data_IF_633141492165
#
_entry.id   IF_633141492165
#
_cell.length_a   1.000
_cell.length_b   1.000
_cell.length_c   1.000
_cell.angle_alpha   90.00
_cell.angle_beta   90.00
_cell.angle_gamma   90.00
#
_symmetry.space_group_name_H-M   'P 1'
#
loop_
_entity.id
_entity.type
_entity.pdbx_description
1 polymer ?
#
# COMPACT_ATOMS: atom_id res chain seq x y z
N UNK A 1 24.93 -8.95 -20.45
CA UNK A 1 23.90 -8.27 -19.34
C UNK A 1 22.18 -8.61 -20.01
N UNK A 2 22.29 -8.57 -21.46
CA UNK A 2 21.15 -8.49 -22.02
C UNK A 2 20.25 -10.25 -21.49
N UNK A 3 21.12 -11.70 -22.06
CA UNK A 3 20.83 -12.73 -22.02
C UNK A 3 19.99 -12.95 -20.18
N UNK A 4 20.32 -12.28 -19.05
CA UNK A 4 19.99 -12.88 -17.66
C UNK A 4 18.21 -11.93 -17.71
N UNK A 5 17.77 -11.11 -18.59
CA UNK A 5 16.72 -10.30 -18.15
C UNK A 5 15.67 -11.26 -18.90
N UNK A 6 16.08 -11.92 -20.00
CA UNK A 6 15.26 -12.85 -20.67
C UNK A 6 14.68 -14.11 -19.73
N UNK A 7 15.92 -14.52 -19.53
CA UNK A 7 15.11 -15.74 -18.31
C UNK A 7 14.86 -15.71 -17.09
N UNK A 8 15.03 -14.13 -16.48
CA UNK A 8 14.15 -13.94 -15.53
C UNK A 8 12.88 -13.27 -15.63
N UNK A 9 12.29 -13.09 -16.75
CA UNK A 9 11.11 -12.70 -17.01
C UNK A 9 10.28 -13.75 -18.09
N UNK A 10 10.64 -14.82 -18.77
CA UNK A 10 10.49 -15.80 -19.35
C UNK A 10 10.41 -17.17 -18.56
N UNK A 11 11.20 -17.59 -17.69
CA UNK A 11 11.62 -18.61 -17.19
C UNK A 11 10.28 -19.57 -16.49
N UNK A 12 9.36 -18.78 -15.98
CA UNK A 12 8.09 -19.53 -14.95
C UNK A 12 6.70 -18.94 -14.85
N UNK A 13 6.47 -18.25 -16.60
CA UNK A 13 5.17 -17.47 -17.00
C UNK A 13 4.33 -17.90 -16.52
N UNK A 14 3.89 -19.15 -15.86
CA UNK A 14 2.21 -19.58 -15.22
C UNK A 14 2.19 -19.26 -13.78
N UNK A 15 3.40 -19.54 -12.93
CA UNK A 15 3.46 -19.11 -11.99
C UNK A 15 3.39 -17.84 -11.58
N UNK A 16 4.29 -17.11 -12.35
CA UNK A 16 4.11 -15.71 -11.69
C UNK A 16 2.61 -15.01 -12.60
N UNK A 17 1.33 -15.19 -13.56
CA UNK A 17 0.95 -15.40 -13.92
C UNK A 17 -0.20 -15.52 -12.82
N UNK A 18 -0.02 -16.76 -11.85
CA UNK A 18 -1.16 -17.32 -10.95
C UNK A 18 -0.33 -16.37 -9.68
N UNK A 19 0.89 -16.07 -9.20
CA UNK A 19 1.18 -15.24 -8.32
C UNK A 19 0.80 -13.56 -8.45
N UNK A 20 0.85 -12.89 -9.48
CA UNK A 20 0.30 -11.73 -10.24
C UNK A 20 -1.13 -11.51 -9.97
N UNK A 21 -1.94 -12.92 -10.10
CA UNK A 21 -3.37 -12.62 -9.86
C UNK A 21 -3.80 -12.52 -8.48
N UNK A 22 -2.93 -13.57 -8.13
CA UNK A 22 -3.48 -13.61 -5.94
C UNK A 22 -3.04 -12.08 -5.60
N UNK A 23 -2.01 -11.67 -5.95
CA UNK A 23 -1.63 -10.91 -5.24
C UNK A 23 -2.33 -9.54 -5.82
N UNK A 24 -3.16 -9.80 -7.34
CA UNK A 24 -4.25 -8.53 -7.33
C UNK A 24 -5.58 -8.45 -6.90
N UNK A 25 -5.85 -9.40 -6.29
CA UNK A 25 -7.28 -10.03 -5.94
C UNK A 25 -6.82 -9.13 -4.39
N UNK A 26 -5.68 -9.75 -3.73
CA UNK A 26 -5.52 -8.94 -2.17
C UNK A 26 -5.46 -7.71 -2.09
N UNK A 27 -4.87 -6.99 -2.93
CA UNK A 27 -4.43 -5.79 -3.42
C UNK A 27 -5.93 -4.81 -3.27
N UNK A 28 -6.99 -5.68 -4.32
CA UNK A 28 -8.33 -4.47 -4.59
C UNK A 28 -8.93 -4.39 -3.51
N UNK A 29 -9.28 -5.43 -2.19
CA UNK A 29 -9.85 -4.69 -1.40
C UNK A 29 -8.96 -3.82 0.30
N UNK A 30 -7.62 -3.88 -0.17
CA UNK A 30 -6.89 -3.12 0.42
C UNK A 30 -6.79 -1.68 -0.18
N UNK A 31 -6.78 -1.49 -1.35
CA UNK A 31 -6.57 -0.48 -1.95
C UNK A 31 -8.11 0.22 -1.47
N UNK A 32 -9.44 -0.41 -1.72
CA UNK A 32 -10.52 0.04 -1.44
C UNK A 32 -10.50 0.93 0.37
N UNK A 33 -9.98 -0.18 1.55
CA UNK A 33 -10.19 0.19 2.45
C UNK A 33 -9.22 1.70 2.89
N UNK A 34 -7.97 1.23 2.49
CA UNK A 34 -7.08 2.85 2.69
C UNK A 34 -7.59 3.90 1.70
N UNK A 35 -8.29 3.86 1.07
CA UNK A 35 -8.99 4.93 -0.05
C UNK A 35 -10.24 5.80 1.13
N UNK A 36 -11.01 4.66 1.69
CA UNK A 36 -11.78 4.86 2.38
C UNK A 36 -11.50 5.81 3.41
N UNK A 37 -10.07 5.08 4.09
CA UNK A 37 -9.63 5.42 5.71
C UNK A 37 -9.04 6.87 5.03
N UNK A 38 -8.58 7.18 4.14
CA UNK A 38 -7.93 8.23 3.80
C UNK A 38 -9.01 9.08 3.21
N UNK A 39 -10.14 9.22 3.04
CA UNK A 39 -11.20 10.01 2.90
C UNK A 39 -11.65 9.87 1.36
N UNK A 40 -10.87 9.43 0.82
CA UNK A 40 -11.06 9.61 -0.85
C UNK A 40 -11.89 8.24 -1.78
N UNK A 41 -12.51 8.74 -3.01
CA UNK A 41 -13.38 7.90 -3.43
C UNK A 41 -12.23 6.56 -3.46
N UNK A 42 -12.67 5.15 -3.36
CA UNK A 42 -12.31 4.25 -4.05
C UNK A 42 -11.97 4.14 -5.44
N UNK A 43 -12.29 4.80 -6.10
CA UNK A 43 -12.02 4.49 -7.56
C UNK A 43 -10.80 4.94 -7.71
N UNK A 44 -9.98 6.27 -7.12
CA UNK A 44 -9.00 6.93 -7.30
C UNK A 44 -7.52 6.11 -6.71
N UNK A 45 -8.16 5.40 -5.54
CA UNK A 45 -7.34 4.66 -4.85
C UNK A 45 -6.93 3.02 -5.60
N UNK A 46 -8.01 2.64 -6.61
CA UNK A 46 -7.69 1.29 -7.55
C UNK A 46 -7.00 1.81 -8.41
N UNK A 47 -7.20 3.02 -9.28
CA UNK A 47 -6.47 3.75 -10.23
C UNK A 47 -5.32 3.87 -9.93
N UNK A 48 -4.57 4.87 -8.53
CA UNK A 48 -3.44 4.31 -8.28
C UNK A 48 -2.95 3.52 -8.16
N UNK A 49 -2.84 2.36 -7.45
CA UNK A 49 -2.43 1.20 -7.40
C UNK A 49 -1.85 0.56 -8.73
N UNK A 50 -3.59 0.24 -9.84
CA UNK A 50 -2.82 0.37 -11.13
C UNK A 50 -1.54 0.70 -12.07
N UNK A 51 -1.70 2.08 -11.69
CA UNK A 51 -0.58 3.09 -12.22
C UNK A 51 0.93 2.53 -11.31
N UNK A 52 0.81 2.60 -10.50
CA UNK A 52 1.80 1.83 -9.31
C UNK A 52 2.62 0.20 -9.58
N UNK A 53 1.24 -0.68 -10.15
CA UNK A 53 1.55 -2.36 -10.20
C UNK A 53 2.84 -1.72 -11.76
N UNK A 54 1.86 -1.36 -12.59
CA UNK A 54 2.60 -1.16 -13.80
C UNK A 54 3.78 -0.46 -13.36
N UNK A 55 4.08 0.32 -13.02
CA UNK A 55 5.31 1.47 -13.25
C UNK A 55 6.41 0.45 -12.51
N UNK A 56 6.15 -0.24 -11.24
CA UNK A 56 6.51 -0.81 -11.11
C UNK A 56 7.45 -2.13 -11.40
N UNK A 57 6.39 -2.75 -12.10
CA UNK A 57 6.46 -3.75 -13.15
C UNK A 57 8.11 -3.89 -14.13
N UNK A 58 7.99 -2.56 -14.59
CA UNK A 58 9.23 -2.19 -15.31
C UNK A 58 10.40 -1.61 -15.07
N UNK A 59 9.72 -0.61 -13.85
CA UNK A 59 11.16 0.03 -12.94
C UNK A 59 11.38 -0.62 -11.61
N UNK A 60 10.97 -1.31 -11.33
CA UNK A 60 11.07 -2.66 -10.04
C UNK A 60 12.53 -3.21 -10.56
N UNK A 61 13.57 -2.57 -8.90
CA UNK A 61 14.92 -3.27 -8.52
C UNK A 61 14.70 -4.35 -8.15
N UNK A 62 13.94 -5.18 -7.97
CA UNK A 62 14.29 -6.88 -7.51
C UNK A 62 13.01 -7.12 -7.97
N UNK A 63 12.90 -8.47 -8.85
CA UNK A 63 11.85 -9.80 -9.29
C UNK A 63 11.10 -9.84 -7.91
N UNK A 64 9.62 -9.77 -8.53
CA UNK A 64 8.82 -10.10 -7.42
C UNK A 64 8.50 -8.59 -6.36
N UNK A 65 9.14 -7.76 -6.73
CA UNK A 65 8.55 -6.02 -6.07
C UNK A 65 7.13 -6.22 -5.91
N UNK A 66 6.39 -5.62 -5.09
CA UNK A 66 5.18 -5.08 -5.52
C UNK A 66 5.01 -3.35 -4.67
N UNK A 67 4.53 -2.84 -5.00
CA UNK A 67 4.54 -1.30 -4.19
C UNK A 67 3.02 -1.13 -4.18
N UNK A 68 2.03 -0.59 -3.07
CA UNK A 68 1.12 -0.69 -2.88
C UNK A 68 0.83 0.26 -1.65
N UNK A 69 -0.69 1.04 -1.92
CA UNK A 69 -1.02 2.01 -0.48
C UNK A 69 -0.52 1.20 0.65
N UNK A 70 0.05 2.33 1.82
CA UNK A 70 0.23 1.91 3.46
C UNK A 70 -1.00 2.45 4.47
N UNK A 71 -1.66 1.65 4.91
CA UNK A 71 -2.18 2.27 6.17
C UNK A 71 -1.73 3.66 6.84
N UNK A 72 -0.36 3.71 7.28
CA UNK A 72 0.34 4.14 7.87
C UNK A 72 0.51 5.84 7.13
N UNK A 73 0.35 5.76 5.70
CA UNK A 73 0.30 7.05 4.76
C UNK A 73 -1.03 7.84 4.19
N UNK A 74 -2.24 6.37 4.56
CA UNK A 74 -3.65 6.76 4.39
C UNK A 74 -3.96 7.72 5.67
N UNK A 75 -3.28 7.50 6.87
CA UNK A 75 -4.16 7.91 8.21
C UNK A 75 -3.36 9.49 8.78
N UNK A 76 -2.31 9.72 7.86
CA UNK A 76 -1.22 11.04 7.39
C UNK A 76 -2.27 11.87 6.62
N UNK A 77 -2.79 11.11 5.74
CA UNK A 77 -3.52 11.58 4.69
C UNK A 77 -5.23 12.67 4.82
N UNK A 78 -5.97 11.81 5.45
CA UNK A 78 -6.87 12.22 5.71
C UNK A 78 -7.08 13.53 6.06
N UNK A 79 -6.52 14.09 7.52
CA UNK A 79 -6.37 15.57 7.63
C UNK A 79 -5.99 16.61 6.64
N UNK A 80 -5.11 16.39 5.39
CA UNK A 80 -5.35 17.13 4.59
C UNK A 80 -5.73 16.91 3.16
N UNK A 81 -6.52 15.73 3.15
CA UNK A 81 -7.77 15.43 2.20
C UNK A 81 -8.77 16.53 2.75
N UNK A 82 -9.03 15.75 4.12
CA UNK A 82 -10.56 16.65 4.81
C UNK A 82 -10.29 18.39 4.85
N UNK A 83 -9.18 18.98 4.74
CA UNK A 83 -9.12 20.56 4.99
C UNK A 83 -8.57 20.94 3.09
N UNK A 84 -8.20 20.41 2.68
CA UNK A 84 -7.46 20.95 1.27
C UNK A 84 -7.72 20.51 -0.15
N UNK A 85 -8.33 19.00 0.23
CA UNK A 85 -9.34 17.88 -0.58
C UNK A 85 -8.09 17.61 -1.48
N UNK A 86 -8.73 16.23 -2.80
CA UNK A 86 -7.96 15.51 -3.21
C UNK A 86 -6.52 16.30 -3.68
N UNK A 87 -7.05 17.46 -4.97
CA UNK A 87 -5.85 18.17 -5.57
C UNK A 87 -4.88 18.81 -4.87
N UNK A 88 -4.74 18.75 -3.62
CA UNK A 88 -3.43 19.03 -2.63
C UNK A 88 -2.93 17.28 -2.20
N UNK A 89 -3.60 16.54 -2.42
CA UNK A 89 -2.86 15.35 -1.85
C UNK A 89 -2.04 14.68 -3.46
N UNK A 90 -2.65 15.10 -4.45
CA UNK A 90 -2.21 15.01 -5.81
C UNK A 90 -0.55 16.07 -6.21
N UNK A 91 -0.60 17.06 -5.31
CA UNK A 91 0.23 17.96 -5.28
C UNK A 91 1.26 17.45 -4.42
N UNK A 92 0.91 16.77 -3.29
CA UNK A 92 1.68 16.26 -2.01
C UNK A 92 2.29 14.70 -2.65
N UNK A 93 1.74 14.06 -3.34
CA UNK A 93 2.75 12.73 -4.21
C UNK A 93 3.54 13.30 -5.05
N UNK A 94 3.20 14.11 -5.80
CA UNK A 94 4.36 14.85 -6.89
C UNK A 94 5.30 15.13 -5.65
N UNK A 95 5.18 15.97 -4.90
CA UNK A 95 6.58 16.52 -4.17
C UNK A 95 6.67 15.66 -3.21
N UNK A 96 6.35 14.43 -2.64
CA UNK A 96 6.60 13.01 -2.22
C UNK A 96 7.80 12.75 -3.07
N UNK A 97 7.37 12.37 -4.39
CA UNK A 97 7.89 12.01 -5.57
C UNK A 97 9.38 12.60 -6.02
N UNK A 98 9.27 13.41 -6.46
CA UNK A 98 10.50 14.13 -6.17
C UNK A 98 11.58 14.04 -4.89
N UNK A 99 11.32 13.84 -3.82
CA UNK A 99 11.60 13.90 -2.23
C UNK A 99 12.32 12.56 -2.35
N UNK A 100 11.94 11.49 -2.87
CA UNK A 100 12.23 10.48 -2.84
C UNK A 100 13.01 10.10 -3.94
N UNK A 101 12.89 10.43 -5.27
CA UNK A 101 14.15 10.51 -5.73
C UNK A 101 15.20 11.10 -5.45
N UNK A 102 15.32 12.63 -4.81
CA UNK A 102 16.05 13.03 -4.46
C UNK A 102 16.95 11.97 -3.29
N UNK A 103 16.54 11.66 -2.21
CA UNK A 103 17.01 10.32 -1.19
C UNK A 103 17.41 9.43 -1.63
N UNK A 104 16.67 8.90 -2.79
CA UNK A 104 17.61 7.78 -3.45
C UNK A 104 18.45 7.91 -4.13
N UNK A 105 19.06 9.35 -4.94
CA UNK A 105 20.33 9.73 -5.20
C UNK A 105 21.20 9.90 -4.52
N UNK A 106 20.78 10.17 -2.83
CA UNK A 106 21.93 10.61 -1.70
C UNK A 106 21.87 9.25 -1.48
N UNK A 107 21.37 8.26 -1.65
CA UNK A 107 21.05 6.70 -1.28
C UNK A 107 20.83 6.94 0.34
N UNK A 108 19.84 7.60 0.93
CA UNK A 108 19.31 7.67 2.26
C UNK A 108 18.85 6.58 2.59
N UNK A 109 18.57 5.54 1.71
CA UNK A 109 18.27 4.24 2.33
C UNK A 109 19.15 3.52 3.08
N UNK A 110 20.99 3.00 2.73
CA UNK A 110 21.82 3.15 3.63
C UNK A 110 21.73 3.20 5.06
N UNK A 111 20.59 4.44 5.31
CA UNK A 111 20.47 4.89 6.82
C UNK A 111 19.67 3.90 7.54
N UNK A 112 18.90 2.96 7.18
CA UNK A 112 18.19 2.26 7.65
C UNK A 112 18.81 1.18 8.33
N UNK A 113 19.94 0.70 7.95
CA UNK A 113 20.66 -0.24 8.80
C UNK A 113 21.11 -0.17 10.49
N UNK A 114 20.96 1.21 10.10
CA UNK A 114 20.59 1.72 11.84
C UNK A 114 19.29 1.89 12.89
N UNK A 115 18.65 1.91 11.97
CA UNK A 115 17.43 1.69 12.64
C UNK A 115 17.02 0.04 13.57
N UNK A 116 17.00 0.25 14.69
CA UNK A 116 16.56 -1.00 15.45
C UNK A 116 15.49 -1.59 15.21
N UNK A 117 15.72 -3.01 15.26
CA UNK A 117 14.11 -3.87 15.05
C UNK A 117 13.20 -3.57 16.27
N UNK A 118 13.54 -3.15 17.44
CA UNK A 118 12.58 -2.86 18.82
C UNK A 118 12.21 -1.77 18.01
N UNK A 119 12.63 -0.41 16.89
CA UNK A 119 11.80 0.83 16.48
C UNK A 119 10.86 0.06 15.35
N UNK A 120 11.36 -0.51 14.82
CA UNK A 120 10.61 -1.65 13.73
C UNK A 120 9.16 -2.35 14.26
N UNK A 121 9.65 -2.99 15.23
CA UNK A 121 8.24 -3.55 16.07
C UNK A 121 7.48 -2.77 17.02
N UNK A 122 8.10 -1.94 17.60
CA UNK A 122 7.44 -0.50 17.72
C UNK A 122 6.18 0.16 16.75
N UNK A 123 7.15 0.52 15.66
CA UNK A 123 6.21 1.56 14.51
C UNK A 123 5.26 0.56 13.97
N UNK A 124 5.28 -0.77 14.29
CA UNK A 124 4.10 -1.78 12.84
C UNK A 124 3.34 -1.82 14.33
N UNK A 125 3.31 -2.29 15.62
CA UNK A 125 2.46 -2.87 16.42
C UNK A 125 1.73 -1.34 16.42
N UNK A 126 2.06 -0.06 16.63
CA UNK A 126 1.77 1.67 16.50
C UNK A 126 0.71 1.62 15.69
N UNK A 127 1.33 1.11 14.18
CA UNK A 127 0.18 1.27 13.46
C UNK A 127 -1.14 0.24 13.11
N UNK A 128 -0.88 -0.79 13.63
CA UNK A 128 -1.48 -1.56 13.83
C UNK A 128 -2.96 -1.30 14.77
N UNK A 129 -2.66 -0.52 16.04
CA UNK A 129 -3.37 -0.42 16.76
C UNK A 129 -4.32 1.49 16.27
N UNK A 130 -3.88 1.60 15.17
CA UNK A 130 -4.08 2.72 15.12
C UNK A 130 -5.22 3.16 13.86
N UNK A 131 -4.67 1.61 12.84
CA UNK A 131 -5.97 1.15 11.73
C UNK A 131 -6.85 0.31 12.38
N UNK A 132 -6.50 -0.49 13.30
CA UNK A 132 -7.76 -0.92 14.25
C UNK A 132 -8.98 0.00 14.96
N UNK A 133 -7.93 1.38 15.46
CA UNK A 133 -9.15 2.43 16.37
C UNK A 133 -9.82 2.60 14.61
N UNK A 134 -9.38 3.09 13.44
CA UNK A 134 -9.77 3.58 12.24
C UNK A 134 -10.68 2.73 11.79
N UNK A 135 -10.89 1.72 12.47
CA UNK A 135 -12.10 0.62 11.63
C UNK A 135 -12.99 0.60 12.21
N UNK A 136 -13.02 1.31 13.27
CA UNK A 136 -14.11 1.20 14.30
C UNK A 136 -15.54 1.75 14.14
N UNK A 137 -15.37 3.07 13.74
CA UNK A 137 -16.19 3.99 13.20
C UNK A 137 -17.12 3.32 12.12
N UNK A 138 -16.56 2.83 11.07
CA UNK A 138 -16.92 1.77 10.20
C UNK A 138 -17.59 0.45 10.69
N UNK A 139 -17.48 -0.03 11.71
CA UNK A 139 -18.71 -0.99 12.06
C UNK A 139 -19.60 -0.32 13.16
N UNK A 140 -19.86 0.84 13.09
CA UNK A 140 -21.02 1.64 13.97
C UNK A 140 -22.14 1.62 12.78
N UNK A 141 -23.55 1.22 13.21
CA UNK A 141 -24.43 1.48 12.90
C UNK A 141 -24.48 0.58 11.15
N UNK A 142 -23.45 -0.53 11.48
CA UNK A 142 -23.95 -1.72 10.17
C UNK A 142 -25.03 -2.57 10.49
N UNK A 143 -25.25 -3.30 9.30
CA UNK A 143 -25.99 -4.64 9.41
C UNK A 143 -25.73 -5.72 9.97
N UNK A 144 -26.35 -6.58 10.98
CA UNK A 144 -26.19 -7.87 11.45
C UNK A 144 -24.98 -8.77 10.90
N UNK A 145 -24.87 -8.75 9.68
CA UNK A 145 -24.60 -9.77 8.61
C UNK A 145 -22.94 -9.00 8.34
N UNK A 146 -22.49 -7.95 8.66
CA UNK A 146 -21.40 -7.00 8.42
C UNK A 146 -20.36 -7.76 9.62
N UNK A 147 -21.07 -7.38 10.87
CA UNK A 147 -20.41 -8.45 12.28
C UNK A 147 -20.38 -9.86 12.33
N UNK A 148 -21.06 -10.66 11.45
CA UNK A 148 -20.99 -11.46 11.78
C UNK A 148 -20.04 -12.12 10.08
N UNK A 149 -19.50 -11.09 9.30
CA UNK A 149 -18.52 -11.53 8.09
C UNK A 149 -16.97 -11.02 8.95
N UNK A 150 -17.16 -9.98 9.59
CA UNK A 150 -15.77 -9.43 10.69
C UNK A 150 -15.75 -10.19 11.62
N UNK A 151 -16.43 -11.15 12.28
CA UNK A 151 -15.98 -11.99 13.08
C UNK A 151 -15.20 -13.19 12.68
N UNK A 152 -16.27 -13.72 11.43
CA UNK A 152 -15.58 -15.01 10.59
C UNK A 152 -14.46 -14.73 9.98
N UNK A 153 -13.83 -13.62 9.55
CA UNK A 153 -12.58 -13.00 9.37
C UNK A 153 -11.68 -12.75 10.21
N UNK A 154 -12.20 -12.45 11.56
CA UNK A 154 -11.08 -12.67 12.72
C UNK A 154 -11.12 -14.14 12.95
N UNK A 155 -11.86 -14.99 12.87
CA UNK A 155 -11.65 -16.09 13.59
C UNK A 155 -11.27 -17.16 12.03
N UNK A 156 -10.66 -16.60 11.10
CA UNK A 156 -10.13 -17.91 10.23
C UNK A 156 -8.55 -17.24 10.53
N UNK A 157 -7.79 -15.99 11.06
CA UNK A 157 -6.76 -15.01 11.27
C UNK A 157 -6.10 -15.91 12.77
#
# INVERSE_FOLDING_TARGET
MMKSLSQDWLSNVRNDLLAGMVVALALIPEAIAFSIIAGVDPKVGLYASFCIAMVIAFAGGRPGMISAATGAMALVMVTLVREHGLQYLLAATLLTGVLQIIAGWLKLGGLMRFVSRSVITGFVNALAILIFMAQLPELTNVSWQVYAMTAAGLGII
#
